data_IF_210182118638
#
_entry.id   IF_210182118638
#
_cell.length_a   1.000
_cell.length_b   1.000
_cell.length_c   1.000
_cell.angle_alpha   90.00
_cell.angle_beta   90.00
_cell.angle_gamma   90.00
#
_symmetry.space_group_name_H-M   'P 1'
#
loop_
_entity.id
_entity.type
_entity.pdbx_description
1 polymer ?
#
# COMPACT_ATOMS: atom_id res chain seq x y z
N UNK A 1 22.28 1.78 -13.07
CA UNK A 1 22.04 0.71 -12.70
C UNK A 1 20.58 0.82 -12.47
N UNK A 2 18.61 -0.34 -12.26
CA UNK A 2 17.73 -0.12 -12.25
C UNK A 2 17.46 -0.13 -10.80
N UNK A 3 16.44 0.82 -10.46
CA UNK A 3 15.56 0.33 -8.66
C UNK A 3 14.55 -0.64 -8.86
N UNK A 4 14.40 -1.60 -8.14
CA UNK A 4 14.04 -2.63 -8.31
C UNK A 4 12.53 -3.11 -7.86
N UNK A 5 12.27 -1.47 -7.74
CA UNK A 5 10.66 -1.43 -7.15
C UNK A 5 9.88 -0.24 -8.67
N UNK A 6 11.04 0.71 -8.55
CA UNK A 6 9.85 1.54 -9.91
C UNK A 6 10.45 1.91 -11.04
N UNK A 7 11.54 0.42 -11.29
CA UNK A 7 12.42 0.02 -12.65
C UNK A 7 12.98 1.33 -13.00
N UNK A 8 13.10 2.83 -12.07
CA UNK A 8 13.73 3.95 -12.95
C UNK A 8 14.86 3.54 -13.10
N UNK A 9 15.91 4.62 -13.64
CA UNK A 9 17.15 4.34 -13.45
C UNK A 9 17.86 4.81 -12.25
N UNK A 10 18.51 4.20 -11.12
CA UNK A 10 19.36 5.05 -9.81
C UNK A 10 20.15 6.12 -10.15
N UNK A 11 19.88 7.39 -9.74
CA UNK A 11 20.65 8.24 -9.66
C UNK A 11 21.39 8.62 -8.52
N UNK A 12 22.35 8.98 -7.62
CA UNK A 12 22.81 9.05 -6.24
C UNK A 12 22.71 7.40 -5.40
N UNK A 13 22.92 7.69 -4.36
CA UNK A 13 23.13 6.84 -3.59
C UNK A 13 22.06 5.23 -3.49
N UNK A 14 22.22 3.83 -3.45
CA UNK A 14 21.70 3.03 -3.33
C UNK A 14 21.40 2.45 -2.44
N UNK A 15 20.35 2.08 -2.34
CA UNK A 15 19.37 1.63 -1.13
C UNK A 15 19.04 -0.01 -0.60
N UNK A 16 19.46 -0.88 0.56
CA UNK A 16 19.01 -1.98 0.33
C UNK A 16 17.00 -2.08 0.33
N UNK A 17 16.65 -2.39 -0.95
CA UNK A 17 15.33 -2.46 -1.19
C UNK A 17 14.78 -3.59 -0.11
N UNK A 18 14.99 -4.55 0.72
CA UNK A 18 14.07 -5.19 1.87
C UNK A 18 13.55 -4.32 3.24
N UNK A 19 12.06 -4.30 3.16
CA UNK A 19 11.52 -6.28 2.58
C UNK A 19 10.65 -6.14 1.61
N UNK A 20 10.45 -5.40 0.39
CA UNK A 20 9.69 -4.84 -0.12
C UNK A 20 10.07 -5.70 -1.23
N UNK A 21 11.27 -6.02 -1.68
CA UNK A 21 11.94 -7.00 -2.81
C UNK A 21 13.29 -7.27 -2.34
N UNK A 22 13.88 -7.91 -3.22
CA UNK A 22 15.44 -8.46 -3.30
C UNK A 22 16.22 -7.23 -4.10
N UNK A 23 18.09 -6.79 -4.05
CA UNK A 23 18.81 -6.10 -4.91
C UNK A 23 18.08 -4.64 -3.86
N UNK A 24 18.17 -3.75 -4.95
CA UNK A 24 18.51 -2.23 -4.16
C UNK A 24 17.04 -1.41 -5.26
N UNK A 25 17.55 -0.38 -4.58
CA UNK A 25 15.88 0.97 -4.75
C UNK A 25 16.59 2.04 -4.66
N UNK A 26 16.18 2.88 -5.43
CA UNK A 26 16.68 4.78 -5.68
C UNK A 26 16.04 4.94 -4.21
N UNK A 27 16.89 6.34 -4.11
CA UNK A 27 16.24 6.94 -2.59
C UNK A 27 14.69 7.21 -2.39
N UNK A 28 14.12 7.35 -3.53
CA UNK A 28 12.89 8.09 -3.74
C UNK A 28 11.74 6.93 -2.89
N UNK A 29 11.87 5.78 -3.49
CA UNK A 29 11.38 4.38 -3.54
C UNK A 29 11.63 3.95 -1.96
N UNK A 30 13.41 4.34 -1.36
CA UNK A 30 13.79 3.89 0.02
C UNK A 30 12.82 5.11 1.13
N UNK A 31 12.39 6.24 1.04
CA UNK A 31 12.12 6.89 1.57
C UNK A 31 10.14 7.37 1.40
N UNK A 32 9.93 6.12 0.24
CA UNK A 32 8.47 6.73 0.32
C UNK A 32 7.91 5.11 0.55
N UNK A 33 8.74 3.87 0.33
CA UNK A 33 8.11 2.51 0.02
C UNK A 33 8.60 1.59 1.07
N UNK A 34 10.19 1.56 1.36
CA UNK A 34 10.89 0.43 1.82
C UNK A 34 10.95 1.14 3.37
N UNK A 35 11.13 1.97 3.54
CA UNK A 35 11.56 2.80 5.27
C UNK A 35 10.27 2.87 5.78
N UNK A 36 8.92 3.65 5.04
CA UNK A 36 7.44 2.94 5.62
C UNK A 36 7.51 1.53 5.80
N UNK A 37 7.71 0.29 5.16
CA UNK A 37 7.32 -1.00 5.22
C UNK A 37 8.15 -1.52 6.10
N UNK A 38 9.52 -1.05 6.76
CA UNK A 38 9.88 -1.46 7.94
C UNK A 38 9.54 -0.73 8.76
N UNK A 39 8.95 0.07 8.87
CA UNK A 39 8.55 0.37 10.35
C UNK A 39 6.91 -0.33 10.36
N UNK A 40 6.43 -0.36 10.01
CA UNK A 40 5.32 -1.26 9.69
C UNK A 40 5.59 -2.58 9.96
N UNK A 41 6.61 -3.24 9.71
CA UNK A 41 7.05 -4.79 10.18
C UNK A 41 8.04 -4.59 10.89
N UNK A 42 7.97 -3.86 11.61
CA UNK A 42 8.72 -3.51 12.92
C UNK A 42 7.22 -3.61 13.61
N UNK A 43 6.60 -4.15 14.02
CA UNK A 43 5.27 -4.39 14.81
C UNK A 43 4.55 -3.61 15.60
N UNK A 44 5.13 -1.90 15.51
CA UNK A 44 4.89 -1.10 16.64
C UNK A 44 3.80 -1.14 16.91
N UNK A 45 2.28 -1.47 16.39
CA UNK A 45 0.92 -1.23 16.32
C UNK A 45 -0.10 -2.30 15.33
N UNK A 46 -0.81 -2.95 16.20
CA UNK A 46 -1.90 -3.83 15.92
C UNK A 46 -3.38 -3.13 15.59
N UNK A 47 -2.90 -1.46 15.35
CA UNK A 47 -4.30 -0.78 15.14
C UNK A 47 -3.86 0.19 13.58
N UNK A 48 -2.67 -0.81 12.95
CA UNK A 48 -2.83 0.34 11.59
C UNK A 48 -3.06 -0.39 10.71
N UNK A 49 -3.02 0.55 9.58
CA UNK A 49 -3.67 -0.34 8.05
C UNK A 49 -1.88 0.60 6.98
N UNK A 50 -2.10 0.33 5.82
CA UNK A 50 -1.56 0.34 4.64
C UNK A 50 -2.18 1.10 4.13
N UNK A 51 -1.69 2.15 3.43
CA UNK A 51 -2.24 2.89 1.63
C UNK A 51 -0.65 2.59 1.36
N UNK A 52 -1.45 2.03 0.11
CA UNK A 52 -0.79 1.65 -1.29
C UNK A 52 -1.25 2.31 -2.33
N UNK A 53 -0.22 3.13 -2.82
CA UNK A 53 -0.67 4.46 -3.77
C UNK A 53 -0.04 4.02 -5.15
N UNK A 54 -0.43 4.20 -6.33
CA UNK A 54 -0.15 4.31 -7.91
C UNK A 54 1.13 4.74 -8.28
N UNK A 55 1.65 5.99 -7.30
CA UNK A 55 3.00 7.12 -7.71
C UNK A 55 3.76 6.03 -6.64
N UNK A 56 4.19 4.97 -6.10
CA UNK A 56 5.52 4.58 -5.28
C UNK A 56 5.33 5.40 -3.92
N UNK A 57 4.42 4.78 -3.29
CA UNK A 57 4.10 5.62 -2.22
C UNK A 57 3.41 4.60 -1.03
N UNK A 58 3.76 4.13 -0.04
CA UNK A 58 3.40 3.37 0.93
C UNK A 58 2.79 4.36 2.07
N UNK A 59 1.98 4.24 2.82
CA UNK A 59 1.52 5.36 3.82
C UNK A 59 0.80 4.55 5.20
N UNK A 60 1.21 4.46 6.66
CA UNK A 60 1.03 3.92 7.58
C UNK A 60 -0.34 4.70 7.82
N UNK A 61 -1.57 4.43 8.29
CA UNK A 61 -2.95 4.85 8.82
C UNK A 61 -3.36 4.45 9.87
N UNK A 62 -3.99 4.65 10.75
CA UNK A 62 -4.15 4.68 12.38
C UNK A 62 -5.98 4.63 11.83
N UNK A 63 -6.99 3.90 12.56
CA UNK A 63 -8.32 4.56 12.80
C UNK A 63 -8.30 5.48 13.71
N UNK A 64 -9.19 6.81 13.49
CA UNK A 64 -9.51 7.51 14.16
C UNK A 64 -9.84 7.28 15.53
N UNK A 65 -11.00 5.89 15.62
CA UNK A 65 -11.53 5.53 16.60
C UNK A 65 -10.53 3.89 17.34
N UNK A 66 -11.89 3.40 17.51
CA UNK A 66 -11.29 1.62 17.68
C UNK A 66 -11.17 1.08 16.13
N UNK A 67 -12.04 1.27 15.18
CA UNK A 67 -12.05 0.62 14.02
C UNK A 67 -12.19 1.69 12.83
N UNK A 68 -11.90 1.53 12.14
CA UNK A 68 -11.59 2.14 10.40
C UNK A 68 -13.08 2.40 10.11
N UNK A 69 -13.94 3.66 10.08
CA UNK A 69 -14.68 3.94 9.33
C UNK A 69 -14.86 3.77 8.62
N UNK A 70 -16.62 3.59 7.57
CA UNK A 70 -16.45 3.18 6.34
C UNK A 70 -16.35 4.98 5.55
N UNK A 71 -16.22 6.43 6.29
CA UNK A 71 -15.77 7.53 5.62
C UNK A 71 -14.17 7.77 5.17
N UNK A 72 -13.73 6.59 5.97
CA UNK A 72 -12.32 7.27 6.06
C UNK A 72 -11.39 5.71 5.61
N UNK A 73 -12.26 5.06 5.00
CA UNK A 73 -12.18 4.11 4.25
C UNK A 73 -12.06 4.69 2.95
N UNK A 74 -13.38 4.87 2.47
CA UNK A 74 -13.93 6.03 1.26
C UNK A 74 -12.71 7.17 0.78
N UNK A 75 -12.19 7.84 1.94
CA UNK A 75 -11.41 8.99 1.63
C UNK A 75 -10.48 8.30 0.92
N UNK A 76 -9.82 6.82 2.06
CA UNK A 76 -8.78 6.67 1.44
C UNK A 76 -8.19 5.86 0.08
N UNK A 77 -9.78 5.44 -0.45
CA UNK A 77 -9.56 4.45 -1.72
C UNK A 77 -10.07 5.68 -2.79
N UNK A 78 -10.62 7.02 -2.22
CA UNK A 78 -10.76 8.14 -3.27
C UNK A 78 -12.37 7.72 -4.27
N UNK A 79 -13.53 7.12 -3.13
CA UNK A 79 -14.38 6.44 -3.83
C UNK A 79 -15.31 5.68 -2.76
N UNK A 80 -15.80 5.26 -3.78
CA UNK A 80 -17.07 3.52 -3.09
C UNK A 80 -15.95 2.48 -3.03
N UNK A 81 -15.90 1.60 -2.01
CA UNK A 81 -15.59 0.47 -1.19
C UNK A 81 -15.69 -0.29 -1.86
N UNK A 82 -14.59 -1.29 -2.24
CA UNK A 82 -14.68 -2.64 -2.26
C UNK A 82 -14.10 -3.76 -1.62
N UNK A 83 -14.22 -4.75 -1.31
CA UNK A 83 -13.45 -5.81 -0.25
C UNK A 83 -12.87 -6.34 -1.54
N UNK A 84 -11.72 -6.23 -2.40
CA UNK A 84 -11.26 -6.71 -3.15
C UNK A 84 -10.99 -8.48 -2.62
N UNK A 85 -11.50 -9.89 -3.47
CA UNK A 85 -11.04 -11.09 -2.79
C UNK A 85 -10.13 -11.30 -2.16
N UNK A 86 -9.83 -11.91 -1.07
CA UNK A 86 -8.50 -12.59 -0.39
C UNK A 86 -8.95 -13.79 0.42
N UNK A 87 -8.11 -15.09 0.34
CA UNK A 87 -8.02 -16.08 1.30
C UNK A 87 -7.47 -15.27 2.55
N UNK A 88 -7.01 -14.11 3.38
CA UNK A 88 -6.08 -13.97 4.39
C UNK A 88 -7.22 -14.26 5.11
N UNK A 89 -6.95 -14.63 6.56
CA UNK A 89 -7.34 -14.51 7.60
C UNK A 89 -7.32 -13.67 8.48
N UNK A 90 -5.90 -12.59 8.44
CA UNK A 90 -5.41 -11.52 9.44
C UNK A 90 -6.17 -9.59 8.43
N UNK A 91 -6.33 -9.96 7.49
CA UNK A 91 -6.27 -8.41 6.76
C UNK A 91 -7.47 -8.45 5.22
N UNK A 92 -8.13 -7.29 5.83
CA UNK A 92 -8.65 -7.28 4.01
C UNK A 92 -7.98 -5.97 3.67
N UNK A 93 -8.35 -6.28 2.10
CA UNK A 93 -8.00 -5.43 1.15
C UNK A 93 -9.10 -4.61 0.68
N UNK A 94 -8.75 -3.41 0.43
CA UNK A 94 -10.18 -2.16 0.27
C UNK A 94 -9.51 -1.69 -0.98
N UNK A 95 -10.68 -1.69 -2.03
CA UNK A 95 -10.14 -0.53 -3.46
C UNK A 95 -10.97 0.12 -3.78
N UNK A 96 -11.03 1.10 -4.77
CA UNK A 96 -12.36 1.86 -5.05
C UNK A 96 -13.08 1.15 -6.25
N UNK A 97 -14.16 1.11 -6.09
CA UNK A 97 -15.22 -0.22 -6.63
C UNK A 97 -15.09 0.35 -7.84
N UNK A 98 -15.31 2.30 -8.08
CA UNK A 98 -15.57 2.82 -9.18
C UNK A 98 -14.18 3.04 -9.83
N UNK A 99 -12.63 2.28 -9.31
CA UNK A 99 -11.65 3.10 -10.13
C UNK A 99 -11.38 2.83 -11.58
N UNK A 100 -12.28 1.41 -11.98
CA UNK A 100 -11.56 1.33 -13.28
C UNK A 100 -13.09 2.01 -14.38
N UNK A 101 -14.07 2.73 -13.79
CA UNK A 101 -14.63 4.11 -14.26
C UNK A 101 -14.32 5.10 -14.23
N UNK A 102 -13.37 5.56 -13.29
CA UNK A 102 -12.89 6.73 -13.23
C UNK A 102 -11.61 6.74 -13.72
N UNK A 103 -11.25 6.19 -14.88
CA UNK A 103 -9.71 5.13 -15.11
C UNK A 103 -8.86 5.79 -14.22
N UNK A 104 -8.69 5.46 -12.77
CA UNK A 104 -7.45 5.39 -12.35
C UNK A 104 -6.49 4.80 -12.71
N UNK A 105 -4.73 4.87 -12.57
CA UNK A 105 -4.15 4.66 -12.91
C UNK A 105 -3.81 3.15 -12.23
N UNK A 106 -3.26 1.79 -13.06
CA UNK A 106 -2.93 0.47 -11.96
C UNK A 106 -2.03 0.56 -11.06
N UNK A 107 -2.47 0.38 -10.03
CA UNK A 107 -1.43 0.18 -8.55
C UNK A 107 -0.15 -1.06 -8.65
N UNK A 108 0.86 -0.52 -9.80
CA UNK A 108 2.02 -1.33 -9.77
C UNK A 108 2.44 -1.74 -8.79
N UNK A 109 2.77 -1.05 -7.68
CA UNK A 109 3.32 -1.11 -6.14
C UNK A 109 2.98 -2.92 -5.99
N UNK A 110 1.02 -2.17 -5.46
CA UNK A 110 0.03 -3.35 -5.16
C UNK A 110 0.63 -4.48 -5.38
N UNK A 111 0.53 -4.93 -7.06
CA UNK A 111 1.17 -5.56 -8.06
C UNK A 111 1.63 -6.51 -7.51
N UNK A 112 2.90 -5.76 -7.91
CA UNK A 112 4.04 -6.44 -7.47
C UNK A 112 4.67 -7.08 -5.77
N UNK A 113 3.80 -6.39 -5.21
CA UNK A 113 3.92 -6.74 -3.78
C UNK A 113 3.24 -7.83 -3.21
N UNK A 114 1.95 -7.82 -3.64
CA UNK A 114 0.94 -8.51 -2.78
C UNK A 114 -0.23 -9.29 -4.05
N UNK A 115 0.17 -8.87 -5.31
CA UNK A 115 -0.34 -9.82 -6.68
C UNK A 115 -1.94 -9.40 -6.68
N UNK A 116 -1.87 -8.22 -6.08
CA UNK A 116 -3.14 -7.14 -6.51
C UNK A 116 -3.54 -6.53 -7.11
N UNK A 117 -4.07 -6.59 -8.31
CA UNK A 117 -4.05 -6.23 -9.60
C UNK A 117 -5.32 -4.93 -9.35
N UNK A 118 -5.07 -3.96 -8.52
CA UNK A 118 -6.34 -2.83 -8.59
C UNK A 118 -5.86 -1.30 -9.05
N UNK A 119 -6.54 -1.01 -9.14
CA UNK A 119 -6.35 0.72 -10.01
C UNK A 119 -6.33 1.48 -8.94
N UNK A 120 -5.83 2.84 -9.00
CA UNK A 120 -6.12 3.73 -7.88
C UNK A 120 -5.27 2.95 -6.18
N UNK A 121 -5.82 3.65 -5.20
CA UNK A 121 -4.81 2.84 -4.08
C UNK A 121 -5.62 1.90 -3.62
N UNK A 122 -4.19 1.58 -2.80
CA UNK A 122 -5.16 -0.01 -1.88
C UNK A 122 -4.64 0.00 -0.84
N UNK A 123 -5.75 0.04 -0.29
CA UNK A 123 -5.68 -0.04 1.52
C UNK A 123 -5.93 -1.50 2.21
N UNK A 124 -4.89 -1.78 3.25
CA UNK A 124 -4.86 -3.03 3.49
C UNK A 124 -5.12 -3.09 5.15
N UNK A 125 -6.42 -3.06 6.30
CA UNK A 125 -6.56 -3.46 7.23
C UNK A 125 -6.25 -4.95 7.98
N UNK A 126 -6.23 -4.88 8.86
CA UNK A 126 -6.73 -6.03 9.94
C UNK A 126 -8.24 -6.01 10.06
N UNK A 127 -8.03 -7.22 9.96
CA UNK A 127 -9.56 -6.89 9.77
C UNK A 127 -10.67 -7.24 11.04
N UNK A 128 -9.80 -7.43 12.11
CA UNK A 128 -10.29 -6.55 13.67
C UNK A 128 -10.80 -4.98 13.55
N UNK A 129 -10.64 -4.15 12.69
CA UNK A 129 -10.25 -3.04 12.63
C UNK A 129 -11.68 -2.65 11.74
N UNK A 130 -12.01 -3.41 10.91
CA UNK A 130 -13.55 -3.35 10.26
C UNK A 130 -14.22 -3.64 10.70
N UNK A 131 -15.45 -2.52 11.02
CA UNK A 131 -16.71 -2.32 11.56
C UNK A 131 -17.56 -2.71 10.65
#
# INVERSE_FOLDING_TARGET
>A
MKCSICEKEIKGDEHNAMPVTTGICCTTCNENVVIPMRMYNLGLNKKEGLIITPDYKVEIVKAKDECFSLKELQEYVNGYIELYPTNNKTYHIIVNEEGLLMRLPLNQLSSKLYGIHAVGNVVIIPKKLFK
#
